data_IF_908941872115
#
_entry.id   IF_908941872115
#
_cell.length_a   1.000
_cell.length_b   1.000
_cell.length_c   1.000
_cell.angle_alpha   90.00
_cell.angle_beta   90.00
_cell.angle_gamma   90.00
#
_symmetry.space_group_name_H-M   'P 1'
#
loop_
_entity.id
_entity.type
_entity.pdbx_description
1 polymer ?
#
# COMPACT_ATOMS: atom_id res chain seq x y z
N UNK A 1 2.13 6.65 16.11
CA UNK A 1 2.72 6.59 15.08
C UNK A 1 2.79 8.06 15.07
N UNK A 2 4.12 9.02 14.56
CA UNK A 2 3.93 10.57 14.39
C UNK A 2 3.35 10.41 13.01
N UNK A 3 2.53 11.61 12.68
CA UNK A 3 1.72 12.23 11.60
C UNK A 3 2.48 11.74 10.18
N UNK A 4 3.79 12.69 10.31
CA UNK A 4 4.93 12.29 9.01
C UNK A 4 5.31 10.63 8.91
N UNK A 5 5.20 9.92 10.10
CA UNK A 5 5.33 8.54 10.12
C UNK A 5 4.38 7.92 9.39
N UNK A 6 3.21 8.09 9.70
CA UNK A 6 1.98 7.65 9.14
C UNK A 6 1.92 8.21 7.87
N UNK A 7 1.78 9.19 7.16
CA UNK A 7 1.85 9.68 5.63
C UNK A 7 3.44 8.88 4.70
N UNK A 8 4.21 8.71 5.03
CA UNK A 8 4.63 7.96 4.58
C UNK A 8 5.05 6.70 4.46
N UNK A 9 4.44 5.78 5.21
CA UNK A 9 3.88 4.52 5.76
C UNK A 9 2.69 4.36 4.46
N UNK A 10 2.26 5.43 4.45
CA UNK A 10 0.28 5.17 3.19
C UNK A 10 1.34 5.40 1.55
N UNK A 11 2.23 6.13 1.58
CA UNK A 11 3.18 6.66 0.73
C UNK A 11 4.55 5.20 0.29
N UNK A 12 4.78 4.98 0.79
CA UNK A 12 5.59 3.42 0.88
C UNK A 12 4.65 2.15 0.34
N UNK A 13 3.71 2.34 1.13
CA UNK A 13 3.02 1.08 0.59
C UNK A 13 2.35 1.55 -0.54
N UNK A 14 1.62 2.38 -0.87
CA UNK A 14 1.48 2.62 -2.57
C UNK A 14 2.51 2.38 -3.19
N UNK A 15 3.95 3.28 -3.01
CA UNK A 15 4.84 2.89 -4.11
C UNK A 15 5.46 1.43 -4.12
N UNK A 16 5.75 0.75 -2.97
CA UNK A 16 6.00 -0.82 -3.27
C UNK A 16 4.54 -1.44 -3.95
N UNK A 17 3.58 -1.11 -3.69
CA UNK A 17 2.16 -1.77 -4.69
C UNK A 17 2.70 -1.61 -6.27
N UNK A 18 2.84 -0.33 -6.48
CA UNK A 18 3.05 0.21 -7.95
C UNK A 18 3.94 -0.38 -8.88
N UNK A 19 5.47 -0.71 -7.91
CA UNK A 19 6.25 -1.60 -8.07
C UNK A 19 6.36 -2.50 -8.64
N UNK A 20 5.67 -3.37 -7.29
CA UNK A 20 5.05 -4.90 -7.75
C UNK A 20 4.45 -4.90 -9.02
N UNK A 21 3.82 -4.40 -8.93
CA UNK A 21 2.51 -4.46 -10.50
C UNK A 21 3.61 -3.99 -11.26
N UNK A 22 4.62 -3.41 -11.70
CA UNK A 22 5.02 -3.11 -12.78
C UNK A 22 6.56 -4.24 -12.70
N UNK A 23 7.12 -4.17 -11.89
CA UNK A 23 8.03 -5.46 -11.76
C UNK A 23 7.30 -6.68 -12.06
N UNK A 24 6.36 -7.24 -11.66
CA UNK A 24 5.65 -8.64 -11.64
C UNK A 24 5.16 -8.56 -12.83
N UNK A 25 4.89 -7.87 -13.69
CA UNK A 25 4.28 -7.81 -15.36
C UNK A 25 5.63 -7.73 -16.30
N UNK A 26 6.88 -6.99 -16.05
CA UNK A 26 7.62 -7.13 -16.66
C UNK A 26 8.56 -8.51 -16.69
N UNK A 27 8.80 -8.84 -15.54
CA UNK A 27 9.54 -10.14 -15.25
C UNK A 27 8.30 -11.12 -15.24
N UNK A 28 7.57 -10.97 -15.84
CA UNK A 28 6.23 -12.45 -15.75
C UNK A 28 6.35 -13.03 -14.33
N UNK A 29 6.45 -12.53 -13.46
CA UNK A 29 6.46 -13.30 -12.06
C UNK A 29 4.71 -14.63 -11.87
N UNK A 30 4.00 -13.33 -12.27
CA UNK A 30 2.51 -14.10 -12.62
C UNK A 30 2.06 -13.69 -13.74
N UNK A 31 0.80 -14.70 -14.01
CA UNK A 31 -0.04 -13.90 -15.28
C UNK A 31 -0.70 -12.33 -14.65
N UNK A 32 -0.37 -11.44 -15.88
CA UNK A 32 -0.57 -9.77 -15.62
C UNK A 32 -1.97 -10.34 -14.74
N UNK A 33 -3.23 -10.79 -14.94
CA UNK A 33 -4.52 -10.53 -14.19
C UNK A 33 -4.26 -10.25 -12.69
N UNK A 34 -3.60 -11.82 -12.02
CA UNK A 34 -2.81 -11.90 -11.01
C UNK A 34 -1.67 -11.13 -10.21
N UNK A 35 -0.88 -10.46 -10.99
CA UNK A 35 -0.02 -9.18 -10.72
C UNK A 35 -0.33 -8.34 -9.79
N UNK A 36 -1.66 -7.72 -10.81
CA UNK A 36 -2.67 -7.08 -10.23
C UNK A 36 -3.53 -6.80 -9.63
N UNK A 37 -4.12 -8.05 -9.07
CA UNK A 37 -4.89 -8.68 -8.22
C UNK A 37 -3.97 -8.53 -7.19
N UNK A 38 -2.92 -9.15 -6.87
CA UNK A 38 -2.24 -9.21 -5.55
C UNK A 38 -2.34 -8.05 -5.21
N UNK A 39 -1.12 -6.90 -6.25
CA UNK A 39 -0.43 -5.89 -6.00
C UNK A 39 -2.17 -5.17 -5.27
N UNK A 40 -3.33 -5.00 -5.80
CA UNK A 40 -4.37 -4.20 -5.53
C UNK A 40 -5.31 -4.78 -4.05
N UNK A 41 -4.85 -5.98 -3.44
CA UNK A 41 -4.97 -6.58 -2.39
C UNK A 41 -4.40 -6.40 -1.04
N UNK A 42 -2.84 -6.19 -1.60
CA UNK A 42 -2.19 -5.72 -0.97
C UNK A 42 -2.16 -4.67 -0.39
N UNK A 43 -2.24 -3.74 -1.46
CA UNK A 43 -2.62 -2.10 -1.16
C UNK A 43 -3.80 -1.95 -0.20
N UNK A 44 -4.68 -2.58 -0.49
CA UNK A 44 -6.28 -2.37 0.16
C UNK A 44 -6.30 -2.86 1.62
N UNK A 45 -5.45 -4.13 2.02
CA UNK A 45 -5.45 -4.81 3.06
C UNK A 45 -4.40 -3.90 3.63
N UNK A 46 -3.27 -3.50 3.20
CA UNK A 46 -1.73 -2.38 4.23
C UNK A 46 -3.05 -1.42 3.93
N UNK A 47 -3.41 -0.52 3.55
CA UNK A 47 -3.81 0.82 4.12
C UNK A 47 -4.89 0.85 4.63
N UNK A 48 -5.66 -0.04 4.87
CA UNK A 48 -6.82 -0.50 5.56
C UNK A 48 -6.06 -0.79 6.82
N UNK A 49 -5.54 -1.53 7.02
CA UNK A 49 -4.36 -1.84 8.29
C UNK A 49 -4.01 -0.69 8.91
N UNK A 50 -3.53 0.61 8.16
CA UNK A 50 -2.96 1.47 8.44
C UNK A 50 -3.86 2.12 8.97
N UNK A 51 -5.27 2.58 8.32
CA UNK A 51 -5.83 3.75 8.87
C UNK A 51 -6.66 2.90 10.33
N UNK A 52 -6.63 2.00 9.97
CA UNK A 52 -7.53 1.16 11.36
C UNK A 52 -6.98 1.78 12.52
N UNK A 53 -5.57 1.01 12.68
CA UNK A 53 -4.54 1.75 13.86
C UNK A 53 -3.86 3.03 13.98
N UNK A 54 -4.17 3.69 13.30
CA UNK A 54 -3.08 5.04 13.36
C UNK A 54 -3.60 5.85 12.93
N UNK A 55 -5.10 5.95 12.13
CA UNK A 55 -5.85 6.80 11.12
C UNK A 55 -6.61 7.78 12.03
N UNK A 56 -7.61 7.41 13.39
CA UNK A 56 -7.78 8.01 13.97
C UNK A 56 -7.02 9.19 14.48
N UNK A 57 -5.86 8.74 15.40
CA UNK A 57 -5.03 10.06 16.16
C UNK A 57 -4.19 10.79 14.73
N UNK A 58 -4.34 10.34 13.26
CA UNK A 58 -3.86 11.28 12.89
C UNK A 58 -4.65 11.98 11.91
N UNK A 59 -6.02 11.53 11.66
CA UNK A 59 -7.26 12.70 11.63
C UNK A 59 -7.86 13.55 12.56
N UNK A 60 -7.38 12.98 13.91
CA UNK A 60 -7.53 13.99 14.91
C UNK A 60 -7.18 14.99 15.72
N UNK A 61 -5.55 15.02 14.45
CA UNK A 61 -4.69 16.45 14.73
C UNK A 61 -4.67 17.19 13.41
N UNK A 62 -5.48 16.90 12.68
CA UNK A 62 -6.10 17.59 11.17
C UNK A 62 -6.98 18.61 11.59
#
# INVERSE_FOLDING_TARGET
>A
MSDRTFEWSVIALTMAALIWMVLGVMLHILGTPWVIITGLIVWLVGSGALLYYWGKDYMSRM
#
